data_IF_450394603784
#
_entry.id   IF_450394603784
#
_cell.length_a   1.000
_cell.length_b   1.000
_cell.length_c   1.000
_cell.angle_alpha   90.00
_cell.angle_beta   90.00
_cell.angle_gamma   90.00
#
_symmetry.space_group_name_H-M   'P 1'
#
loop_
_entity.id
_entity.type
_entity.pdbx_description
1 polymer ?
#
# COMPACT_ATOMS: atom_id res chain seq x y z
N UNK A 1 31.33 -11.58 -49.75
CA UNK A 1 32.00 -10.43 -50.95
C UNK A 1 31.30 -10.67 -52.49
N UNK A 2 30.47 -9.66 -52.51
CA UNK A 2 30.17 -9.46 -53.76
C UNK A 2 30.11 -7.92 -54.01
N UNK A 3 30.48 -7.31 -54.68
CA UNK A 3 31.38 -6.00 -55.89
C UNK A 3 30.68 -5.74 -56.68
N UNK A 4 30.24 -4.24 -57.04
CA UNK A 4 30.09 -3.80 -58.27
C UNK A 4 29.04 -2.04 -57.96
N UNK A 5 29.43 -1.12 -57.55
CA UNK A 5 29.76 0.09 -58.60
C UNK A 5 28.88 0.60 -59.40
N UNK A 6 28.77 1.99 -58.89
CA UNK A 6 28.83 3.39 -59.54
C UNK A 6 28.11 4.47 -59.46
N UNK A 7 28.64 5.49 -59.83
CA UNK A 7 28.91 7.01 -59.01
C UNK A 7 28.77 7.77 -59.92
N UNK A 8 27.81 9.00 -60.25
CA UNK A 8 27.85 10.15 -60.82
C UNK A 8 26.25 11.33 -60.53
N UNK A 9 26.38 12.05 -59.98
CA UNK A 9 26.83 13.57 -60.56
C UNK A 9 25.46 14.10 -61.88
N UNK A 10 24.92 15.28 -61.48
CA UNK A 10 25.00 16.54 -61.32
C UNK A 10 23.47 17.31 -60.91
N UNK A 11 23.51 18.43 -60.22
CA UNK A 11 22.86 19.53 -60.51
C UNK A 11 21.73 19.97 -61.12
N UNK A 12 20.84 21.14 -60.53
CA UNK A 12 21.22 22.37 -60.18
C UNK A 12 19.56 23.16 -59.72
N UNK A 13 19.53 23.80 -58.82
CA UNK A 13 18.59 24.91 -58.61
C UNK A 13 17.21 25.64 -59.02
N UNK A 14 16.43 25.39 -58.02
CA UNK A 14 15.28 26.92 -58.55
C UNK A 14 14.41 27.03 -57.21
N UNK A 15 14.77 27.69 -56.00
CA UNK A 15 13.91 29.03 -55.99
C UNK A 15 13.04 29.11 -54.79
N UNK A 16 13.28 29.24 -53.38
CA UNK A 16 12.06 29.62 -52.64
C UNK A 16 11.01 30.86 -52.59
N UNK A 17 9.87 30.82 -51.95
CA UNK A 17 9.24 31.70 -51.70
C UNK A 17 9.19 31.79 -49.58
N UNK A 18 9.61 32.84 -49.30
CA UNK A 18 8.44 33.15 -47.84
C UNK A 18 7.87 32.66 -46.98
N UNK A 19 8.19 32.64 -45.48
CA UNK A 19 7.10 32.81 -44.32
C UNK A 19 5.97 32.13 -44.37
N UNK A 20 5.69 31.25 -43.15
CA UNK A 20 5.06 32.64 -41.93
C UNK A 20 5.27 31.21 -40.75
N UNK A 21 5.60 31.98 -39.58
CA UNK A 21 5.83 31.57 -38.36
C UNK A 21 4.43 30.92 -37.71
N UNK A 22 4.70 30.00 -37.49
CA UNK A 22 3.64 28.58 -36.69
C UNK A 22 4.54 28.14 -35.70
N UNK A 23 4.39 28.48 -34.83
CA UNK A 23 5.19 28.28 -33.14
C UNK A 23 4.14 26.43 -32.82
N UNK A 24 4.52 25.51 -33.66
CA UNK A 24 3.47 24.27 -33.52
C UNK A 24 3.74 23.76 -31.47
N UNK A 25 3.12 24.25 -30.51
CA UNK A 25 3.40 23.91 -29.32
C UNK A 25 3.93 22.56 -28.99
N UNK A 26 4.67 22.44 -28.41
CA UNK A 26 4.67 21.12 -27.63
C UNK A 26 4.04 20.10 -26.91
N UNK A 27 3.44 19.26 -28.01
CA UNK A 27 2.92 18.85 -26.98
C UNK A 27 2.76 18.30 -25.27
N UNK A 28 3.64 18.68 -25.01
CA UNK A 28 3.96 18.37 -23.12
C UNK A 28 2.48 17.57 -23.17
N UNK A 29 2.76 16.46 -22.62
CA UNK A 29 2.18 15.43 -22.30
C UNK A 29 3.03 14.91 -21.52
N UNK A 30 2.92 15.57 -20.84
CA UNK A 30 3.43 15.51 -19.18
C UNK A 30 2.01 14.72 -18.45
N UNK A 31 2.03 13.24 -18.90
CA UNK A 31 1.45 12.48 -18.16
C UNK A 31 1.76 12.91 -16.34
N UNK A 32 0.78 13.60 -16.08
CA UNK A 32 1.13 13.69 -14.59
C UNK A 32 2.08 12.50 -13.52
N UNK A 33 3.00 12.12 -13.79
CA UNK A 33 3.69 11.12 -12.83
C UNK A 33 3.14 11.57 -11.74
N UNK A 34 1.82 12.03 -10.91
CA UNK A 34 1.57 11.61 -9.85
C UNK A 34 1.28 10.18 -9.03
N UNK A 35 3.02 10.40 -8.87
CA UNK A 35 3.34 8.98 -7.83
C UNK A 35 2.28 9.03 -6.73
N UNK A 36 0.99 8.22 -7.48
CA UNK A 36 0.24 7.48 -6.18
C UNK A 36 1.31 6.96 -5.13
N UNK A 37 2.07 7.71 -3.86
CA UNK A 37 1.83 6.73 -3.12
C UNK A 37 1.69 5.69 -2.45
N UNK A 38 0.56 5.02 -3.19
CA UNK A 38 -0.22 3.83 -2.58
C UNK A 38 0.82 2.74 -1.88
N UNK A 39 0.37 2.31 -0.80
CA UNK A 39 1.79 1.36 -0.29
C UNK A 39 1.57 0.23 -0.83
N UNK A 40 2.55 -0.28 -1.16
CA UNK A 40 2.65 -1.64 -1.97
C UNK A 40 3.02 -2.92 -1.48
N UNK A 41 2.76 -3.70 -1.62
CA UNK A 41 3.39 -5.54 -0.18
C UNK A 41 4.40 -5.41 -0.86
N UNK A 42 4.70 -5.60 0.48
CA UNK A 42 6.44 -6.00 0.49
C UNK A 42 6.85 -7.10 -0.02
N UNK A 43 5.88 -8.06 -0.90
CA UNK A 43 6.47 -9.02 -0.85
C UNK A 43 6.55 -9.34 -2.75
N UNK A 44 5.12 -9.01 -3.18
CA UNK A 44 5.01 -8.75 -4.55
C UNK A 44 5.16 -7.84 -5.24
N UNK A 45 4.99 -6.52 -4.31
CA UNK A 45 5.07 -5.32 -5.04
C UNK A 45 3.34 -4.83 -5.46
N UNK A 46 2.73 -5.41 -5.52
CA UNK A 46 1.34 -5.74 -5.74
C UNK A 46 0.41 -4.26 -4.75
N UNK A 47 -0.47 -3.50 -5.70
CA UNK A 47 -0.99 -2.31 -5.48
C UNK A 47 -1.87 -2.90 -4.16
N UNK A 48 -1.78 -2.38 -3.12
CA UNK A 48 -2.15 -2.79 -1.91
C UNK A 48 -1.52 -3.59 -0.63
N UNK A 49 -0.20 -2.90 -0.54
CA UNK A 49 0.21 -2.74 0.62
C UNK A 49 -0.77 -2.05 1.92
N UNK A 50 -0.24 -2.30 3.55
CA UNK A 50 -1.23 -2.19 4.18
C UNK A 50 -2.84 -1.41 3.90
N UNK A 51 -3.63 -2.72 2.80
CA UNK A 51 -4.80 -1.48 2.95
C UNK A 51 -5.79 -0.82 4.28
N UNK A 52 -6.01 0.57 3.59
CA UNK A 52 -6.75 0.83 4.96
C UNK A 52 -7.80 0.23 5.54
N UNK A 53 -8.46 -0.64 6.78
CA UNK A 53 -9.49 -1.56 7.38
C UNK A 53 -8.86 -2.78 7.32
N UNK A 54 -9.43 -3.98 7.25
CA UNK A 54 -9.51 -5.27 7.99
C UNK A 54 -8.73 -6.28 6.99
N UNK A 55 -7.86 -5.46 6.11
CA UNK A 55 -6.94 -6.31 5.62
C UNK A 55 -5.38 -7.07 6.26
N UNK A 56 -5.53 -7.66 6.74
CA UNK A 56 -4.30 -8.25 6.99
C UNK A 56 -3.27 -9.11 5.88
N UNK A 57 -3.53 -9.97 5.19
CA UNK A 57 -3.09 -10.47 3.73
C UNK A 57 -3.21 -9.69 2.33
N UNK A 58 -1.84 -9.60 2.13
CA UNK A 58 -2.21 -9.28 0.54
C UNK A 58 -2.87 -10.19 -0.20
N UNK A 59 -4.24 -9.35 -1.50
CA UNK A 59 -4.76 -10.08 -1.91
C UNK A 59 -4.35 -10.72 -3.22
N UNK A 60 -3.26 -10.58 -3.88
CA UNK A 60 -2.57 -11.36 -4.56
C UNK A 60 -1.60 -12.58 -4.31
N UNK A 61 -0.67 -11.83 -2.85
CA UNK A 61 0.48 -13.38 -2.51
C UNK A 61 -0.02 -13.89 -1.44
N UNK A 62 -1.19 -13.41 -0.99
CA UNK A 62 -0.83 -14.03 0.36
C UNK A 62 -0.31 -13.65 2.28
N UNK A 63 0.56 -12.95 1.50
CA UNK A 63 1.73 -12.29 2.49
C UNK A 63 1.23 -11.56 3.47
N UNK A 64 1.08 -11.89 4.96
CA UNK A 64 1.30 -10.89 6.07
C UNK A 64 1.86 -9.44 5.63
N UNK A 65 0.70 -8.53 6.02
CA UNK A 65 0.93 -7.20 5.28
C UNK A 65 1.44 -6.88 6.93
N UNK A 66 2.34 -5.50 6.46
CA UNK A 66 2.48 -4.89 7.66
C UNK A 66 1.55 -4.44 8.79
N UNK A 67 1.32 -4.13 10.26
CA UNK A 67 -0.01 -3.32 10.90
C UNK A 67 0.28 -1.75 9.84
N UNK A 68 -0.88 -0.89 9.92
CA UNK A 68 -0.97 0.44 9.87
C UNK A 68 -0.84 1.26 11.07
N UNK A 69 0.16 1.82 11.10
CA UNK A 69 0.17 2.67 12.15
C UNK A 69 -0.50 3.77 12.94
N UNK A 70 -1.56 4.01 11.41
CA UNK A 70 -2.32 5.01 11.46
C UNK A 70 -4.22 4.63 12.14
N UNK A 71 -4.68 3.27 12.65
CA UNK A 71 -5.10 2.27 12.76
C UNK A 71 -5.41 2.54 14.19
N UNK A 72 -6.30 3.37 14.44
CA UNK A 72 -7.17 3.42 16.14
C UNK A 72 -7.31 1.81 16.69
N UNK A 73 -7.49 1.71 18.06
CA UNK A 73 -7.82 0.53 18.70
C UNK A 73 -9.15 0.27 18.28
N UNK A 74 -10.66 1.09 18.45
CA UNK A 74 -11.86 0.77 18.13
C UNK A 74 -12.01 0.42 16.61
N UNK A 75 -11.10 0.95 15.91
CA UNK A 75 -11.51 0.15 14.03
C UNK A 75 -10.56 -0.86 14.18
N UNK A 76 -9.44 -1.08 15.10
CA UNK A 76 -8.55 -2.61 15.07
C UNK A 76 -9.96 -3.87 15.28
N UNK A 77 -10.67 -3.36 16.93
CA UNK A 77 -11.62 -4.01 17.09
C UNK A 77 -12.78 -4.16 17.03
N UNK A 78 -13.17 -3.41 15.73
CA UNK A 78 -14.59 -3.30 14.86
C UNK A 78 -15.65 -2.72 15.75
N UNK A 79 -15.18 -1.99 16.84
CA UNK A 79 -16.02 -1.15 17.34
C UNK A 79 -16.02 0.34 17.04
N UNK A 80 -17.63 0.95 17.48
CA UNK A 80 -17.74 2.21 17.52
C UNK A 80 -16.53 2.87 18.29
N UNK A 81 -16.11 4.10 18.23
CA UNK A 81 -15.39 5.37 19.01
C UNK A 81 -16.92 5.80 20.05
N UNK A 82 -16.40 4.94 21.44
CA UNK A 82 -17.17 4.89 22.25
C UNK A 82 -16.82 4.99 23.27
N UNK A 83 -17.50 5.50 24.68
CA UNK A 83 -17.12 4.83 26.05
C UNK A 83 -17.48 3.09 26.42
N UNK A 84 -18.64 3.10 25.74
CA UNK A 84 -19.49 2.37 25.75
C UNK A 84 -19.10 1.20 25.04
N UNK A 85 -18.71 0.16 25.76
CA UNK A 85 -17.75 -1.00 24.23
C UNK A 85 -18.66 -2.30 24.92
N UNK A 86 -19.21 -3.00 23.77
CA UNK A 86 -19.53 -4.30 24.37
C UNK A 86 -18.31 -5.33 24.29
N UNK A 87 -18.12 -5.78 25.66
CA UNK A 87 -17.16 -6.33 26.13
C UNK A 87 -16.94 -7.90 25.25
N UNK A 88 -18.15 -8.52 25.50
CA UNK A 88 -18.05 -10.11 24.96
C UNK A 88 -18.17 -9.73 23.31
N UNK A 89 -18.95 -8.93 22.10
CA UNK A 89 -18.10 -8.63 21.15
C UNK A 89 -16.79 -8.23 20.89
N UNK A 90 -16.03 -7.41 21.69
CA UNK A 90 -14.71 -7.00 22.05
C UNK A 90 -13.67 -8.76 22.26
N UNK A 91 -14.00 -9.03 23.07
CA UNK A 91 -13.27 -10.75 22.85
C UNK A 91 -13.56 -11.78 22.15
N UNK A 92 -14.64 -11.57 21.26
CA UNK A 92 -14.99 -12.24 19.98
C UNK A 92 -14.09 -12.09 18.55
N UNK A 93 -13.66 -10.61 18.97
CA UNK A 93 -13.06 -10.00 17.33
C UNK A 93 -11.67 -9.96 18.12
N UNK A 94 -10.89 -10.27 19.20
CA UNK A 94 -9.92 -10.19 19.87
C UNK A 94 -9.71 -11.91 19.10
N UNK A 95 -10.52 -12.77 19.51
CA UNK A 95 -10.16 -14.20 19.38
C UNK A 95 -10.27 -14.40 18.11
N UNK A 96 -10.74 -13.63 16.98
CA UNK A 96 -10.80 -13.88 15.57
C UNK A 96 -9.22 -13.38 14.87
N UNK A 97 -8.87 -12.16 15.45
CA UNK A 97 -7.64 -11.92 14.63
C UNK A 97 -6.95 -12.71 15.39
N UNK A 98 -6.64 -13.17 16.49
CA UNK A 98 -5.54 -13.96 17.04
C UNK A 98 -5.71 -15.34 16.15
N UNK A 99 -6.38 -15.61 16.04
CA UNK A 99 -6.46 -16.86 15.04
C UNK A 99 -6.34 -16.74 13.51
N UNK A 100 -6.11 -15.02 13.24
CA UNK A 100 -5.16 -14.72 12.14
C UNK A 100 -3.75 -14.60 11.78
N UNK A 101 -3.50 -14.07 13.06
CA UNK A 101 -1.85 -13.56 13.18
C UNK A 101 -1.21 -13.65 14.02
N UNK A 102 -1.57 -14.99 15.11
CA UNK A 102 -0.94 -15.14 16.30
C UNK A 102 0.44 -16.05 15.98
N UNK A 103 1.82 -15.55 16.33
CA UNK A 103 2.78 -16.18 16.22
C UNK A 103 2.90 -17.47 15.90
N UNK A 104 2.12 -18.26 16.88
CA UNK A 104 2.22 -20.09 16.66
C UNK A 104 1.88 -20.12 15.01
N UNK A 105 0.98 -19.57 14.21
CA UNK A 105 0.86 -20.05 12.92
C UNK A 105 1.81 -19.36 12.16
N UNK A 106 3.07 -18.68 12.44
CA UNK A 106 3.78 -18.13 11.50
C UNK A 106 5.52 -18.64 11.62
N UNK A 107 5.43 -19.74 12.84
CA UNK A 107 6.70 -20.16 13.39
C UNK A 107 7.78 -21.32 11.81
N UNK A 108 6.87 -21.64 10.67
CA UNK A 108 7.25 -22.44 9.86
C UNK A 108 7.46 -21.13 8.62
N UNK A 109 6.70 -19.83 8.60
CA UNK A 109 7.12 -18.66 7.84
C UNK A 109 8.74 -18.38 7.75
N UNK A 110 8.47 -17.50 6.49
CA UNK A 110 9.55 -16.33 6.03
C UNK A 110 9.88 -15.67 7.88
N UNK A 111 11.08 -15.36 7.92
CA UNK A 111 11.25 -14.32 8.53
C UNK A 111 10.52 -12.70 9.02
N UNK A 112 10.15 -12.33 7.80
CA UNK A 112 9.30 -10.82 7.87
C UNK A 112 7.81 -11.46 8.09
N UNK A 113 7.10 -12.53 7.75
CA UNK A 113 5.96 -12.52 8.07
C UNK A 113 5.76 -12.77 9.79
N UNK A 114 7.06 -13.70 10.02
CA UNK A 114 7.17 -13.51 11.92
C UNK A 114 7.02 -12.77 12.76
N UNK A 115 8.02 -11.50 12.17
CA UNK A 115 8.00 -10.13 12.50
C UNK A 115 6.93 -9.82 12.79
N UNK A 116 6.21 -9.18 11.82
CA UNK A 116 4.72 -8.87 11.46
C UNK A 116 3.54 -9.64 11.83
N UNK A 117 3.78 -10.54 12.34
CA UNK A 117 2.55 -11.66 13.32
C UNK A 117 3.21 -10.85 14.42
N UNK A 118 4.13 -11.31 14.84
CA UNK A 118 4.56 -11.01 16.30
C UNK A 118 3.89 -9.29 17.03
N UNK A 119 4.15 -8.05 15.83
CA UNK A 119 3.90 -6.80 15.84
C UNK A 119 2.40 -6.62 15.45
N UNK A 120 1.84 -7.32 14.82
CA UNK A 120 0.47 -7.39 14.44
C UNK A 120 -0.72 -8.18 15.89
N UNK A 121 0.01 -9.52 16.81
CA UNK A 121 -0.10 -9.60 17.95
C UNK A 121 -0.03 -8.73 19.44
N UNK A 122 0.90 -8.52 18.98
CA UNK A 122 1.02 -7.29 20.27
C UNK A 122 0.09 -5.96 19.98
N UNK A 123 0.12 -5.16 19.27
CA UNK A 123 -1.36 -4.36 18.80
C UNK A 123 -2.43 -4.52 18.94
N UNK A 124 -2.89 -6.00 18.66
CA UNK A 124 -4.31 -6.57 18.97
C UNK A 124 -4.32 -7.00 20.81
N UNK A 125 -3.31 -7.46 21.12
CA UNK A 125 -3.28 -7.17 22.33
C UNK A 125 -3.73 -5.75 23.65
N UNK A 126 -2.46 -4.86 22.78
CA UNK A 126 -2.88 -3.48 23.37
C UNK A 126 -4.23 -3.08 23.29
N UNK A 127 -4.66 -3.35 22.43
CA UNK A 127 -5.93 -2.88 21.98
C UNK A 127 -7.19 -3.34 22.60
N UNK A 128 -7.30 -4.41 23.02
CA UNK A 128 -8.24 -5.64 23.53
C UNK A 128 -7.72 -5.19 24.97
N UNK A 129 -6.51 -5.20 25.45
CA UNK A 129 -6.36 -4.58 26.84
C UNK A 129 -7.07 -3.61 27.35
N UNK A 130 -6.11 -2.35 26.48
CA UNK A 130 -6.62 -0.79 26.72
C UNK A 130 -8.14 -0.67 26.45
N UNK A 131 -9.26 -1.70 25.76
CA UNK A 131 -10.68 -1.16 25.48
C UNK A 131 -11.14 -2.21 26.48
N UNK A 132 -10.61 -3.31 26.83
CA UNK A 132 -11.51 -3.58 27.95
C UNK A 132 -11.76 -3.17 29.14
N UNK A 133 -10.73 -2.27 29.76
CA UNK A 133 -10.73 -1.63 30.89
C UNK A 133 -11.21 -0.14 31.03
N UNK A 134 -12.40 0.04 31.64
CA UNK A 134 -12.80 1.06 31.88
C UNK A 134 -12.19 2.02 31.55
N UNK A 135 -10.81 2.50 32.47
CA UNK A 135 -9.89 3.57 33.04
C UNK A 135 -9.24 4.30 31.55
N UNK A 136 -8.55 2.31 31.39
CA UNK A 136 -7.47 2.59 30.14
C UNK A 136 -8.44 3.08 28.90
N UNK A 137 -9.46 2.82 28.66
CA UNK A 137 -10.84 3.04 27.44
C UNK A 137 -10.72 4.57 27.63
N UNK A 138 -11.41 4.85 28.53
CA UNK A 138 -11.38 6.86 29.04
C UNK A 138 -10.29 7.02 28.55
N UNK A 139 -8.97 6.93 29.21
CA UNK A 139 -7.78 7.40 29.09
C UNK A 139 -7.00 7.74 27.04
N UNK A 140 -7.81 6.57 26.49
CA UNK A 140 -7.27 6.15 24.83
C UNK A 140 -8.46 7.01 24.36
N UNK A 141 -9.76 7.12 24.37
CA UNK A 141 -10.74 8.06 24.31
C UNK A 141 -10.15 9.66 23.44
N UNK A 142 -9.80 10.03 25.00
CA UNK A 142 -9.21 11.22 24.92
C UNK A 142 -7.99 11.76 24.62
N UNK A 143 -6.85 10.66 24.26
CA UNK A 143 -5.35 10.94 23.24
C UNK A 143 -5.66 11.08 22.33
#
# INVERSE_FOLDING_TARGET
MWCGRTMALLRVSGLWPTRVLGRRPLNCSAASLAGSNSPRCWNCGGLGGPLRGDRFFCPQCRALQPPDPTRDYFSLMDCNRSFRVDTAKLQHRYQQLQRLIHPDFFSQRSQTEKDFSEKHSTLVNDAYETLLAPLSRGLYLVS
#
